data_IF_828428778411
#
_entry.id   IF_828428778411
#
_cell.length_a   1.000
_cell.length_b   1.000
_cell.length_c   1.000
_cell.angle_alpha   90.00
_cell.angle_beta   90.00
_cell.angle_gamma   90.00
#
_symmetry.space_group_name_H-M   'P 1'
#
loop_
_entity.id
_entity.type
_entity.pdbx_description
1 polymer ?
#
# COMPACT_ATOMS: atom_id res chain seq x y z
N UNK A 1 -28.98 -1.19 38.19
CA UNK A 1 -28.00 -2.36 39.06
C UNK A 1 -27.51 -2.21 37.88
N UNK A 2 -26.54 -0.72 38.02
CA UNK A 2 -25.45 -1.07 36.80
C UNK A 2 -24.62 -1.53 36.40
N UNK A 3 -24.02 -2.06 35.92
CA UNK A 3 -22.49 -3.06 35.54
C UNK A 3 -22.25 -2.44 34.22
N UNK A 4 -21.62 -1.32 34.66
CA UNK A 4 -20.61 -1.10 33.56
C UNK A 4 -19.28 -2.02 33.78
N UNK A 5 -18.91 -2.63 32.40
CA UNK A 5 -17.44 -3.39 32.54
C UNK A 5 -16.57 -1.95 32.07
N UNK A 6 -15.50 -1.28 32.27
CA UNK A 6 -14.53 -0.35 31.92
C UNK A 6 -13.64 -0.78 30.66
N UNK A 7 -13.62 0.35 29.81
CA UNK A 7 -12.58 0.68 29.13
C UNK A 7 -11.25 0.89 29.80
N UNK A 8 -10.36 0.01 29.59
CA UNK A 8 -9.05 0.49 29.49
C UNK A 8 -8.47 -0.73 30.74
N UNK A 9 -7.09 -1.32 30.40
CA UNK A 9 -5.62 -1.50 31.61
C UNK A 9 -4.76 -1.83 30.00
N UNK A 10 -4.29 -0.43 29.68
CA UNK A 10 -2.55 -0.26 29.46
C UNK A 10 -1.87 -1.74 29.03
N UNK A 11 -1.30 -2.14 28.45
CA UNK A 11 0.02 -2.94 28.48
C UNK A 11 1.08 -1.90 28.13
N UNK A 12 2.37 -2.06 29.17
CA UNK A 12 3.53 -1.60 29.07
C UNK A 12 4.24 -1.92 28.06
N UNK A 13 4.78 -0.56 27.57
CA UNK A 13 6.03 -0.92 26.76
C UNK A 13 6.85 0.03 25.86
N UNK A 14 7.56 0.76 26.24
CA UNK A 14 8.49 1.79 25.69
C UNK A 14 8.78 1.42 23.80
N UNK A 15 8.55 2.18 23.45
CA UNK A 15 9.24 2.63 21.84
C UNK A 15 9.83 3.64 21.27
N UNK A 16 11.01 3.87 22.06
CA UNK A 16 11.88 4.72 21.55
C UNK A 16 12.78 3.67 20.57
N UNK A 17 12.44 3.24 19.49
CA UNK A 17 13.42 3.39 18.05
C UNK A 17 12.37 3.39 16.74
N UNK A 18 13.42 4.03 16.15
CA UNK A 18 13.56 4.44 14.59
C UNK A 18 11.91 3.66 14.09
N UNK A 19 11.17 4.18 13.49
CA UNK A 19 10.82 3.92 12.14
C UNK A 19 11.06 2.78 11.57
N UNK A 20 11.03 1.72 11.88
CA UNK A 20 11.73 0.29 11.50
C UNK A 20 10.45 -0.11 10.83
N UNK A 21 10.34 -0.06 9.49
CA UNK A 21 9.13 -0.93 8.65
C UNK A 21 9.79 -2.52 8.95
N UNK A 22 8.62 -2.77 10.28
CA UNK A 22 8.28 -4.02 10.14
C UNK A 22 7.90 -4.88 9.22
N UNK A 23 8.91 -5.14 7.79
CA UNK A 23 8.54 -6.13 6.72
C UNK A 23 8.49 -7.65 7.19
N UNK A 24 6.90 -7.83 8.24
CA UNK A 24 6.84 -9.18 8.89
C UNK A 24 6.26 -10.16 8.01
N UNK A 25 7.68 -11.08 7.85
CA UNK A 25 7.32 -12.62 6.94
C UNK A 25 6.76 -12.17 5.86
N UNK A 26 7.12 -12.20 4.72
CA UNK A 26 6.81 -12.83 3.11
C UNK A 26 7.46 -14.34 4.10
N UNK A 27 5.84 -14.63 4.49
CA UNK A 27 5.99 -16.02 4.26
C UNK A 27 6.49 -17.09 3.37
N UNK A 28 7.52 -17.39 2.81
CA UNK A 28 8.00 -19.29 2.19
C UNK A 28 6.68 -19.45 1.36
N UNK A 29 6.63 -18.59 0.49
CA UNK A 29 5.69 -19.32 -1.29
C UNK A 29 6.78 -18.49 -2.04
N UNK A 30 7.62 -19.46 -2.78
CA UNK A 30 8.46 -19.19 -3.81
C UNK A 30 9.11 -17.89 -4.05
N UNK A 31 9.91 -16.96 -4.49
CA UNK A 31 10.17 -15.75 -4.53
C UNK A 31 9.46 -15.57 -6.22
N UNK A 32 8.13 -15.36 -6.30
CA UNK A 32 7.50 -14.78 -7.69
C UNK A 32 8.58 -13.93 -8.18
N UNK A 33 9.26 -14.39 -9.62
CA UNK A 33 10.40 -13.09 -10.06
C UNK A 33 9.51 -12.19 -10.47
N UNK A 34 10.82 -11.51 -9.72
CA UNK A 34 10.44 -9.63 -9.51
C UNK A 34 10.31 -9.35 -11.08
N UNK A 35 8.92 -9.28 -11.54
CA UNK A 35 8.89 -8.72 -13.09
C UNK A 35 8.56 -6.99 -12.59
N UNK A 36 9.10 -6.68 -13.12
CA UNK A 36 9.15 -5.33 -13.78
C UNK A 36 7.87 -4.51 -14.27
N UNK A 37 7.37 -5.35 -14.30
CA UNK A 37 5.59 -4.27 -15.04
C UNK A 37 4.51 -4.19 -14.33
N UNK A 38 5.12 -5.53 -12.76
CA UNK A 38 4.28 -5.64 -12.01
C UNK A 38 4.40 -4.79 -10.45
N UNK A 39 5.30 -3.50 -10.86
CA UNK A 39 5.25 -2.58 -9.59
C UNK A 39 4.24 -2.49 -8.49
N UNK A 40 3.27 -2.31 -8.51
CA UNK A 40 1.99 -2.41 -8.12
C UNK A 40 1.48 -3.67 -7.42
N UNK A 41 1.76 -4.78 -7.53
CA UNK A 41 1.80 -5.75 -7.40
C UNK A 41 1.45 -6.28 -5.37
N UNK A 42 0.25 -6.14 -5.15
CA UNK A 42 0.12 -6.00 -4.14
C UNK A 42 -0.49 -4.59 -3.23
N UNK A 43 -0.37 -3.42 -3.91
CA UNK A 43 -1.00 -2.71 -3.47
C UNK A 43 -2.42 -2.14 -4.45
N UNK A 44 -2.66 -2.93 -5.23
CA UNK A 44 -4.06 -2.43 -6.42
C UNK A 44 -4.52 -3.48 -4.88
N UNK A 45 -6.46 -3.04 -5.24
CA UNK A 45 -7.57 -3.89 -4.76
C UNK A 45 -8.92 -3.96 -5.71
N UNK A 46 -9.15 -4.63 -5.87
CA UNK A 46 -10.23 -4.88 -7.09
C UNK A 46 -11.63 -4.08 -6.68
N UNK A 47 -11.79 -3.41 -7.87
CA UNK A 47 -13.00 -2.62 -7.22
C UNK A 47 -14.22 -3.68 -7.16
N UNK A 48 -14.25 -4.48 -7.98
CA UNK A 48 -16.01 -5.56 -7.77
C UNK A 48 -15.48 -5.93 -6.23
N UNK A 49 -14.60 -6.76 -5.79
CA UNK A 49 -14.88 -7.62 -4.71
C UNK A 49 -13.88 -7.25 -3.31
N UNK A 50 -13.05 -5.65 -3.30
CA UNK A 50 -12.61 -5.61 -2.64
C UNK A 50 -11.35 -6.93 -1.97
N UNK A 51 -10.57 -7.01 -2.57
CA UNK A 51 -9.78 -7.93 -2.63
C UNK A 51 -8.57 -7.90 -3.72
N UNK A 52 -7.45 -7.96 -2.59
CA UNK A 52 -5.73 -7.59 -3.54
C UNK A 52 -5.36 -8.39 -5.19
N UNK A 53 -5.49 -7.46 -5.66
CA UNK A 53 -4.97 -7.80 -7.22
C UNK A 53 -3.70 -8.56 -7.23
N UNK A 54 -3.50 -9.54 -7.90
CA UNK A 54 -2.42 -9.99 -8.18
C UNK A 54 -1.75 -9.70 -10.03
N UNK A 55 -0.91 -10.27 -10.05
CA UNK A 55 0.15 -10.47 -11.57
C UNK A 55 0.37 -11.54 -12.33
N UNK A 56 0.68 -11.66 -13.79
CA UNK A 56 1.13 -12.56 -13.84
C UNK A 56 1.24 -11.79 -15.62
N UNK A 57 2.09 -12.74 -15.89
CA UNK A 57 2.20 -12.24 -17.66
C UNK A 57 2.07 -13.59 -18.60
N UNK A 58 1.26 -13.47 -19.44
CA UNK A 58 0.90 -14.47 -20.30
C UNK A 58 1.75 -13.92 -21.81
N UNK A 59 1.72 -15.68 -22.75
CA UNK A 59 2.39 -15.63 -23.97
C UNK A 59 1.14 -15.53 -25.15
N UNK A 60 0.98 -14.36 -26.14
CA UNK A 60 0.71 -14.29 -26.63
C UNK A 60 1.06 -14.74 -28.21
N UNK A 61 0.42 -14.70 -29.32
CA UNK A 61 1.08 -15.20 -30.69
C UNK A 61 2.62 -14.07 -31.07
N UNK A 62 2.41 -13.18 -30.85
CA UNK A 62 3.68 -12.25 -31.12
C UNK A 62 4.15 -11.36 -29.84
N UNK A 63 3.83 -11.39 -29.08
CA UNK A 63 3.86 -10.92 -27.49
C UNK A 63 4.01 -11.07 -26.33
N UNK A 64 4.19 -10.77 -25.42
CA UNK A 64 3.88 -11.37 -24.16
C UNK A 64 3.42 -9.76 -22.94
N UNK A 65 1.92 -10.68 -22.52
CA UNK A 65 1.15 -9.32 -21.85
C UNK A 65 0.57 -9.53 -20.45
N UNK A 66 1.50 -8.26 -19.73
CA UNK A 66 1.02 -8.37 -18.44
C UNK A 66 0.43 -7.67 -17.64
N UNK A 67 -0.81 -8.35 -16.70
CA UNK A 67 -1.84 -7.91 -16.16
C UNK A 67 -1.78 -8.38 -14.99
N UNK A 68 -2.77 -7.31 -14.20
CA UNK A 68 -3.04 -7.45 -12.70
C UNK A 68 -4.56 -8.15 -12.78
N UNK A 69 -4.89 -9.27 -12.45
CA UNK A 69 -5.42 -9.96 -11.98
C UNK A 69 -6.14 -9.88 -10.48
N UNK A 70 -7.37 -10.39 -10.34
CA UNK A 70 -8.10 -11.26 -9.15
C UNK A 70 -7.80 -12.65 -9.32
N UNK A 71 -8.43 -12.82 -7.94
CA UNK A 71 -8.43 -14.65 -8.12
C UNK A 71 -10.14 -14.55 -7.70
N UNK A 72 -10.13 -15.87 -8.46
CA UNK A 72 -11.63 -16.83 -8.51
C UNK A 72 -11.72 -16.08 -7.27
N UNK A 73 -13.58 -16.53 -7.16
CA UNK A 73 -14.42 -16.38 -8.48
C UNK A 73 -14.52 -14.87 -9.22
N UNK A 74 -13.84 -14.14 -8.97
CA UNK A 74 -13.79 -12.61 -9.77
C UNK A 74 -12.77 -12.82 -10.76
N UNK A 75 -13.20 -12.35 -12.37
CA UNK A 75 -11.90 -12.72 -13.09
C UNK A 75 -11.65 -11.58 -14.15
N UNK A 76 -12.02 -10.59 -13.40
CA UNK A 76 -11.05 -9.00 -13.66
C UNK A 76 -9.81 -9.34 -13.81
N UNK A 77 -9.27 -8.71 -14.87
CA UNK A 77 -8.05 -8.67 -16.12
C UNK A 77 -7.98 -7.23 -15.94
N UNK A 78 -6.49 -6.36 -15.44
CA UNK A 78 -6.52 -4.67 -15.90
C UNK A 78 -5.04 -4.98 -16.82
N UNK A 79 -4.50 -4.54 -18.05
CA UNK A 79 -3.49 -4.19 -18.47
C UNK A 79 -2.40 -3.37 -17.41
N UNK A 80 -1.71 -3.95 -17.21
CA UNK A 80 -0.27 -3.51 -16.16
C UNK A 80 0.23 -2.27 -16.79
N UNK A 81 0.38 -2.57 -17.93
CA UNK A 81 1.25 -1.41 -18.06
C UNK A 81 -0.09 -0.08 -18.09
N UNK A 82 -1.27 -0.29 -18.51
CA UNK A 82 -2.16 1.28 -18.02
C UNK A 82 -2.15 1.43 -16.85
N UNK A 83 -2.49 0.67 -16.41
CA UNK A 83 -2.85 0.81 -14.62
C UNK A 83 -1.49 1.59 -14.41
N UNK A 84 -0.10 1.26 -14.72
CA UNK A 84 1.24 1.72 -14.05
C UNK A 84 1.17 3.23 -14.29
N UNK A 85 0.71 3.82 -15.64
CA UNK A 85 0.91 4.89 -16.26
C UNK A 85 -0.07 5.34 -15.77
N UNK A 86 -1.51 5.24 -15.46
CA UNK A 86 -2.49 5.93 -14.69
C UNK A 86 -2.16 6.11 -12.89
N UNK A 87 -1.63 5.54 -12.54
CA UNK A 87 -1.28 5.77 -11.15
C UNK A 87 0.05 6.31 -11.12
N UNK A 88 1.08 6.08 -12.01
CA UNK A 88 2.28 7.38 -11.97
C UNK A 88 2.04 8.46 -12.37
N UNK A 89 0.68 8.94 -12.95
CA UNK A 89 0.38 10.62 -13.71
C UNK A 89 -0.49 11.08 -12.39
N UNK A 90 -1.18 10.13 -11.42
CA UNK A 90 -1.87 10.15 -10.52
C UNK A 90 -0.48 10.64 -9.10
N UNK A 91 0.31 10.17 -8.83
CA UNK A 91 1.47 10.02 -8.44
C UNK A 91 2.26 11.60 -8.44
N UNK A 92 2.28 11.94 -9.86
CA UNK A 92 2.97 13.48 -10.35
C UNK A 92 1.90 14.08 -9.69
N UNK A 93 0.57 13.94 -9.85
CA UNK A 93 0.08 15.12 -9.02
C UNK A 93 -0.05 15.50 -7.72
N UNK A 94 0.28 14.50 -6.61
CA UNK A 94 0.79 14.31 -5.72
C UNK A 94 1.99 15.02 -4.95
N UNK A 95 3.05 15.29 -6.06
CA UNK A 95 3.93 16.06 -6.14
C UNK A 95 4.38 16.79 -5.38
N UNK A 96 4.91 17.81 -4.39
CA UNK A 96 4.93 18.88 -4.35
C UNK A 96 5.78 19.54 -5.00
N UNK A 97 5.21 21.15 -5.38
CA UNK A 97 6.49 21.99 -6.31
C UNK A 97 7.83 22.04 -5.83
N UNK A 98 8.72 22.45 -7.01
CA UNK A 98 9.97 22.50 -6.25
C UNK A 98 10.41 23.94 -5.23
N UNK A 99 10.65 23.63 -4.66
CA UNK A 99 10.86 25.09 -3.79
C UNK A 99 9.32 25.13 -2.04
N UNK A 100 8.52 23.88 -2.67
CA UNK A 100 7.60 24.17 -1.41
C UNK A 100 7.97 22.56 -0.82
N UNK A 101 8.89 22.01 -0.78
CA UNK A 101 9.50 20.81 -0.12
C UNK A 101 9.63 20.78 0.84
N UNK A 102 10.24 21.55 1.66
CA UNK A 102 10.98 21.99 2.78
C UNK A 102 9.21 22.12 3.68
N UNK A 103 8.68 23.79 3.15
CA UNK A 103 7.26 23.99 3.70
C UNK A 103 6.43 22.28 4.02
N UNK A 104 6.07 21.90 2.81
CA UNK A 104 5.32 20.60 2.80
C UNK A 104 6.05 19.24 4.52
N UNK A 105 7.23 18.96 4.01
CA UNK A 105 7.65 18.73 5.66
C UNK A 105 7.58 19.30 6.59
N UNK A 106 7.88 20.56 7.29
CA UNK A 106 8.18 21.22 8.16
C UNK A 106 5.81 20.67 8.42
N UNK A 107 5.40 21.04 7.84
CA UNK A 107 3.62 21.05 8.24
C UNK A 107 3.46 19.51 8.37
N UNK A 108 4.26 18.08 7.93
CA UNK A 108 3.27 17.14 8.12
C UNK A 108 4.39 16.56 9.55
N UNK A 109 5.41 17.19 9.71
CA UNK A 109 6.53 17.01 10.73
C UNK A 109 5.04 17.48 12.05
N UNK A 110 4.36 18.97 12.10
CA UNK A 110 4.23 19.07 12.70
C UNK A 110 2.59 18.46 13.19
N UNK A 111 2.21 18.05 11.84
CA UNK A 111 0.44 17.24 12.26
C UNK A 111 1.12 16.33 12.57
N UNK A 112 2.10 15.17 12.37
CA UNK A 112 2.30 13.93 12.88
C UNK A 112 2.88 14.12 14.59
N UNK A 113 3.46 15.15 14.68
CA UNK A 113 3.63 15.31 16.05
C UNK A 113 2.44 15.79 16.73
N UNK A 114 1.57 16.24 16.39
CA UNK A 114 -0.10 16.66 17.30
C UNK A 114 -0.48 15.29 16.97
N UNK A 115 -0.58 14.64 15.76
CA UNK A 115 -1.34 13.42 16.33
C UNK A 115 -0.74 12.53 17.11
N UNK A 116 0.34 12.27 16.87
CA UNK A 116 1.40 11.52 18.13
C UNK A 116 0.93 11.80 20.14
N UNK A 117 0.73 13.73 19.66
CA UNK A 117 0.59 14.14 21.16
C UNK A 117 -0.65 13.74 21.51
N UNK A 118 -1.82 13.50 20.56
CA UNK A 118 -3.04 13.00 20.73
C UNK A 118 -3.59 12.14 21.24
N UNK A 119 -3.20 10.66 20.80
CA UNK A 119 -2.65 9.40 20.98
C UNK A 119 -2.62 9.18 22.61
N UNK A 120 -2.00 10.40 22.99
CA UNK A 120 -1.25 9.69 24.70
C UNK A 120 -2.17 11.10 25.47
#
# INVERSE_FOLDING_TARGET
MDNDLPLGTIYTGGISQSMDIRIEKYSSSRPGTYCKDLVLRGFLYCPLCAKQLTGSTSKGRHAYYTYYHCKSPCKVRYNANGINIEVEKDLRQLMPKPGMAELFKEIICDVTIAICKQKY
#
